data_IF_018379663196
#
_entry.id   IF_018379663196
#
_cell.length_a   1.000
_cell.length_b   1.000
_cell.length_c   1.000
_cell.angle_alpha   90.00
_cell.angle_beta   90.00
_cell.angle_gamma   90.00
#
_symmetry.space_group_name_H-M   'P 1'
#
loop_
_entity.id
_entity.type
_entity.pdbx_description
1 polymer ?
#
# COMPACT_ATOMS: atom_id res chain seq x y z
N UNK A 1 10.68 -14.41 -1.41
CA UNK A 1 11.11 -12.85 -1.32
C UNK A 1 10.23 -11.61 -1.86
N UNK A 2 10.16 -10.99 -1.02
CA UNK A 2 9.40 -9.51 -0.96
C UNK A 2 10.21 -8.22 -1.50
N UNK A 3 10.17 -7.78 -2.84
CA UNK A 3 10.24 -6.88 -3.58
C UNK A 3 9.65 -5.45 -3.74
N UNK A 4 9.75 -4.11 -3.34
CA UNK A 4 8.74 -3.25 -3.63
C UNK A 4 10.13 -2.51 -5.03
N UNK A 5 9.01 -2.15 -5.63
CA UNK A 5 9.92 -1.15 -6.98
C UNK A 5 9.21 0.42 -6.80
N UNK A 6 10.15 1.28 -6.28
CA UNK A 6 9.52 2.33 -5.72
C UNK A 6 10.80 3.54 -6.87
N UNK A 7 9.65 4.96 -6.77
CA UNK A 7 10.58 6.05 -7.61
C UNK A 7 10.11 7.29 -6.75
N UNK A 8 10.70 7.79 -6.78
CA UNK A 8 10.61 9.32 -6.14
C UNK A 8 9.40 10.42 -6.97
N UNK A 9 9.50 9.96 -7.80
CA UNK A 9 8.40 10.65 -8.82
C UNK A 9 7.74 9.72 -9.64
N UNK A 10 6.46 10.28 -10.22
CA UNK A 10 5.98 9.47 -11.51
C UNK A 10 6.43 9.49 -12.63
N UNK A 11 6.23 8.91 -13.50
CA UNK A 11 6.54 9.05 -14.89
C UNK A 11 8.49 8.28 -15.31
N UNK A 12 9.27 7.39 -14.38
CA UNK A 12 10.14 7.55 -14.33
C UNK A 12 9.86 5.95 -15.03
N UNK A 13 9.09 4.77 -14.92
CA UNK A 13 8.90 3.58 -15.98
C UNK A 13 9.14 2.59 -14.71
N UNK A 14 8.93 2.84 -12.86
CA UNK A 14 8.72 2.17 -12.05
C UNK A 14 7.70 0.84 -12.94
N UNK A 15 6.68 0.93 -13.07
CA UNK A 15 5.44 0.41 -13.08
C UNK A 15 6.38 -0.55 -14.31
N UNK A 16 6.27 -0.18 -15.29
CA UNK A 16 7.21 -0.76 -16.81
C UNK A 16 8.32 -1.45 -16.06
N UNK A 17 8.95 -1.18 -15.41
CA UNK A 17 10.10 -2.14 -14.32
C UNK A 17 9.64 -2.91 -13.82
N UNK A 18 8.34 -2.54 -12.83
CA UNK A 18 7.95 -3.87 -11.99
C UNK A 18 7.59 -5.12 -12.88
N UNK A 19 6.43 -4.93 -13.97
CA UNK A 19 5.97 -6.03 -14.34
C UNK A 19 7.45 -6.24 -15.24
N UNK A 20 8.04 -5.87 -15.90
CA UNK A 20 9.24 -6.69 -16.57
C UNK A 20 9.66 -7.61 -15.78
N UNK A 21 9.92 -7.42 -14.55
CA UNK A 21 10.81 -7.99 -13.68
C UNK A 21 9.53 -9.15 -13.44
N UNK A 22 8.33 -9.17 -12.82
CA UNK A 22 7.56 -9.62 -12.79
C UNK A 22 7.45 -11.24 -14.02
N UNK A 23 7.62 -10.45 -15.20
CA UNK A 23 7.24 -11.39 -16.48
C UNK A 23 8.88 -12.26 -16.59
N UNK A 24 9.62 -12.16 -16.04
CA UNK A 24 11.30 -12.56 -16.32
C UNK A 24 11.32 -12.94 -15.28
N UNK A 25 10.92 -12.94 -13.93
CA UNK A 25 11.46 -14.03 -12.53
C UNK A 25 11.39 -15.29 -12.39
N UNK A 26 12.31 -15.76 -12.26
CA UNK A 26 11.86 -17.12 -11.80
C UNK A 26 11.15 -17.81 -10.92
N UNK A 27 10.23 -18.89 -11.32
CA UNK A 27 9.04 -19.41 -10.18
C UNK A 27 8.02 -18.78 -10.29
N UNK A 28 7.32 -18.82 -8.79
CA UNK A 28 6.17 -18.60 -8.98
C UNK A 28 6.06 -17.12 -8.39
N UNK A 29 4.85 -16.12 -8.93
CA UNK A 29 5.15 -14.91 -8.74
C UNK A 29 3.92 -14.22 -8.43
N UNK A 30 3.55 -13.75 -7.42
CA UNK A 30 2.77 -12.65 -7.08
C UNK A 30 3.03 -11.19 -7.24
N UNK A 31 2.54 -10.53 -7.78
CA UNK A 31 2.33 -9.16 -8.53
C UNK A 31 1.20 -7.96 -7.59
N UNK A 32 1.33 -7.10 -6.73
CA UNK A 32 0.55 -6.44 -5.75
C UNK A 32 0.55 -4.88 -6.72
N UNK A 33 -0.12 -4.39 -7.40
CA UNK A 33 -0.39 -2.90 -7.84
C UNK A 33 -0.65 -2.00 -6.63
N UNK A 34 0.09 -1.38 -6.06
CA UNK A 34 0.19 -0.81 -4.76
C UNK A 34 -0.45 0.74 -4.84
N UNK A 35 -0.16 1.35 -6.44
CA UNK A 35 -0.12 2.37 -6.76
C UNK A 35 -1.97 2.74 -6.54
N UNK A 36 -2.72 3.07 -5.54
CA UNK A 36 -3.99 2.32 -5.90
C UNK A 36 -4.98 3.78 -5.85
N UNK A 37 -4.33 5.01 -6.07
CA UNK A 37 -4.99 5.87 -7.17
C UNK A 37 -4.81 6.07 -7.87
N UNK A 38 -3.88 5.29 -9.01
CA UNK A 38 -3.86 5.37 -10.65
C UNK A 38 -3.19 4.26 -10.88
N UNK A 39 -3.57 2.54 -10.51
CA UNK A 39 -3.25 1.43 -10.77
C UNK A 39 -3.07 1.38 -12.45
N UNK A 40 -2.37 0.70 -12.83
CA UNK A 40 -1.45 0.48 -14.69
C UNK A 40 -1.12 -0.81 -14.73
N UNK A 41 -0.79 -1.57 -13.99
CA UNK A 41 -0.54 -2.84 -13.92
C UNK A 41 -0.77 -3.64 -14.30
N UNK A 42 -2.50 -4.01 -14.36
CA UNK A 42 -2.75 -4.74 -15.81
C UNK A 42 -2.79 -4.40 -17.08
N UNK A 43 -2.50 -3.19 -17.36
CA UNK A 43 -2.56 -2.91 -18.73
C UNK A 43 -1.19 -3.67 -19.40
N UNK A 44 0.16 -3.68 -18.86
CA UNK A 44 0.72 -4.66 -19.02
C UNK A 44 0.94 -6.60 -18.89
N UNK A 45 0.57 -6.76 -17.68
CA UNK A 45 -0.04 -8.17 -17.35
C UNK A 45 -1.36 -8.65 -17.82
N UNK A 46 -2.24 -7.88 -18.39
CA UNK A 46 -3.18 -8.48 -18.55
C UNK A 46 -4.21 -9.99 -17.88
N UNK A 47 -3.99 -9.57 -16.94
CA UNK A 47 -4.73 -10.57 -15.73
C UNK A 47 -6.24 -11.08 -16.04
N UNK A 48 -7.03 -11.90 -16.38
CA UNK A 48 -8.31 -12.33 -15.32
C UNK A 48 -8.41 -11.96 -14.16
N UNK A 49 -9.28 -10.83 -13.71
CA UNK A 49 -9.60 -10.52 -12.99
C UNK A 49 -11.01 -11.23 -12.31
N UNK A 50 -11.05 -11.99 -11.44
CA UNK A 50 -11.96 -13.08 -11.30
C UNK A 50 -12.81 -12.69 -9.36
N UNK A 51 -11.92 -11.72 -8.82
CA UNK A 51 -12.14 -11.74 -7.35
C UNK A 51 -12.48 -10.20 -7.14
N UNK A 52 -13.45 -9.18 -6.49
CA UNK A 52 -13.54 -7.75 -5.75
C UNK A 52 -13.98 -7.98 -4.67
N UNK A 53 -13.09 -7.37 -3.99
CA UNK A 53 -13.63 -7.11 -2.45
C UNK A 53 -13.64 -5.61 -1.99
N UNK A 54 -14.69 -5.11 -1.41
CA UNK A 54 -15.05 -3.89 -1.01
C UNK A 54 -14.17 -3.49 0.10
N UNK A 55 -12.86 -2.50 0.38
CA UNK A 55 -12.00 -1.95 1.28
C UNK A 55 -12.48 -0.82 1.91
N UNK A 56 -11.80 -0.70 3.11
CA UNK A 56 -12.47 1.01 3.38
C UNK A 56 -12.60 0.63 5.09
N UNK A 57 -12.50 1.70 6.11
CA UNK A 57 -12.53 1.91 7.14
C UNK A 57 -13.76 1.88 8.15
N UNK A 58 -13.48 1.78 9.29
CA UNK A 58 -14.59 1.62 10.17
C UNK A 58 -14.94 2.77 11.02
N UNK A 59 -15.99 3.62 10.53
CA UNK A 59 -16.10 4.93 10.70
C UNK A 59 -16.97 4.19 11.77
N UNK A 60 -16.97 5.65 13.19
CA UNK A 60 -17.62 5.39 14.20
C UNK A 60 -19.36 5.74 13.77
N UNK A 61 -20.66 5.73 14.94
CA UNK A 61 -21.68 6.05 14.07
C UNK A 61 -22.64 6.07 15.84
N UNK A 62 -22.96 7.55 15.98
CA UNK A 62 -23.17 7.84 16.96
C UNK A 62 -24.95 7.78 17.16
N UNK A 63 -25.55 7.34 18.33
CA UNK A 63 -26.97 6.93 18.52
C UNK A 63 -27.01 7.67 19.80
N UNK A 64 -27.70 8.84 18.85
CA UNK A 64 -28.29 9.77 19.36
C UNK A 64 -29.01 9.92 21.03
N UNK A 65 -29.63 8.80 20.83
CA UNK A 65 -30.46 8.21 21.84
C UNK A 65 -29.84 7.97 23.40
N UNK A 66 -29.27 7.14 23.30
CA UNK A 66 -28.03 6.37 24.17
C UNK A 66 -26.91 7.86 24.94
N UNK A 67 -26.31 9.09 23.83
CA UNK A 67 -25.40 9.77 23.99
C UNK A 67 -25.85 10.62 24.72
N UNK A 68 -25.13 10.29 25.78
CA UNK A 68 -25.66 11.60 26.86
C UNK A 68 -24.49 12.88 26.64
N UNK A 69 -23.40 12.84 25.58
CA UNK A 69 -22.53 13.98 25.10
C UNK A 69 -21.58 14.40 25.83
N UNK A 70 -20.87 13.24 26.86
CA UNK A 70 -20.36 13.66 27.42
C UNK A 70 -18.62 14.00 27.41
N UNK A 71 -18.67 13.43 26.01
CA UNK A 71 -16.87 14.47 25.15
C UNK A 71 -15.99 12.78 25.87
N UNK A 72 -16.00 11.97 26.00
CA UNK A 72 -14.94 11.09 26.49
C UNK A 72 -14.31 10.00 24.92
N UNK A 73 -15.56 10.38 23.63
CA UNK A 73 -15.02 9.83 22.29
C UNK A 73 -13.71 10.96 21.83
N UNK A 74 -14.13 12.02 21.96
CA UNK A 74 -13.39 12.80 21.55
C UNK A 74 -11.92 12.88 22.53
N UNK A 75 -11.86 12.79 23.69
CA UNK A 75 -10.56 12.66 24.51
C UNK A 75 -10.30 11.95 23.85
N UNK A 76 -10.44 10.92 23.42
CA UNK A 76 -9.57 9.20 23.26
C UNK A 76 -9.29 9.00 21.67
N UNK A 77 -9.65 10.69 21.22
CA UNK A 77 -9.42 10.46 19.77
C UNK A 77 -8.51 11.41 19.28
N UNK A 78 -7.19 10.87 19.16
CA UNK A 78 -5.95 11.23 18.49
C UNK A 78 -5.62 12.31 17.44
N UNK A 79 -6.30 11.68 16.70
CA UNK A 79 -6.87 12.38 15.22
C UNK A 79 -7.95 13.58 15.28
N UNK A 80 -8.50 13.91 16.50
CA UNK A 80 -9.27 15.14 16.03
C UNK A 80 -10.46 14.44 14.95
N UNK A 81 -10.87 13.28 15.15
CA UNK A 81 -11.87 13.56 14.30
C UNK A 81 -13.13 13.32 14.79
N UNK A 82 -13.25 13.47 16.03
CA UNK A 82 -14.43 13.77 16.90
C UNK A 82 -14.47 15.14 17.48
N UNK A 83 -15.57 15.83 17.45
CA UNK A 83 -15.72 17.07 18.08
C UNK A 83 -17.40 17.12 19.25
N UNK A 84 -17.55 17.53 20.36
CA UNK A 84 -18.42 17.64 21.43
C UNK A 84 -18.70 18.71 21.36
N UNK A 85 -19.98 19.62 20.94
CA UNK A 85 -20.44 20.92 21.09
C UNK A 85 -21.70 21.16 21.64
N UNK A 86 -21.66 21.41 22.61
CA UNK A 86 -23.20 21.29 23.47
C UNK A 86 -24.16 19.65 23.33
N UNK A 87 -25.15 19.91 23.07
CA UNK A 87 -25.65 18.32 22.27
C UNK A 87 -25.46 17.61 21.42
N UNK A 88 -24.64 18.12 20.69
CA UNK A 88 -24.12 17.21 19.52
C UNK A 88 -22.63 17.04 19.29
N UNK A 89 -22.69 15.54 19.11
CA UNK A 89 -21.38 15.11 19.09
C UNK A 89 -21.25 14.77 17.13
N UNK A 90 -20.20 15.73 16.88
CA UNK A 90 -19.87 15.87 15.35
C UNK A 90 -18.57 14.66 15.17
N UNK A 91 -18.51 14.31 14.14
CA UNK A 91 -17.48 13.08 13.19
C UNK A 91 -17.20 13.63 12.22
N UNK A 92 -15.52 14.10 11.81
CA UNK A 92 -15.16 14.46 10.88
C UNK A 92 -14.91 13.18 9.86
N UNK A 93 -15.03 12.28 9.02
CA UNK A 93 -14.78 11.08 8.66
C UNK A 93 -13.44 11.04 8.12
N UNK A 94 -12.83 12.54 7.13
CA UNK A 94 -12.07 12.78 6.52
C UNK A 94 -10.67 12.59 7.43
N UNK A 95 -10.82 12.74 8.68
CA UNK A 95 -9.62 12.73 9.78
C UNK A 95 -9.35 11.24 10.67
N UNK A 96 -10.84 10.52 10.43
CA UNK A 96 -11.35 9.20 10.69
C UNK A 96 -10.51 8.36 10.78
N UNK A 97 -9.58 7.59 11.49
CA UNK A 97 -8.58 6.61 10.85
C UNK A 97 -9.20 5.15 11.01
N UNK A 98 -10.35 4.94 11.29
CA UNK A 98 -10.73 3.38 12.18
C UNK A 98 -10.39 2.76 13.01
N UNK A 99 -9.97 3.65 14.12
CA UNK A 99 -9.32 2.77 14.91
C UNK A 99 -10.07 1.84 15.99
N UNK A 100 -11.18 2.77 16.40
CA UNK A 100 -12.35 1.98 17.33
C UNK A 100 -12.37 2.75 18.39
N UNK A 101 -10.96 3.52 19.01
CA UNK A 101 -11.01 3.67 19.85
C UNK A 101 -12.41 4.56 20.74
N UNK A 102 -13.17 5.44 19.59
CA UNK A 102 -14.28 5.58 20.47
C UNK A 102 -14.88 5.11 20.87
N UNK A 103 -15.80 4.10 19.99
CA UNK A 103 -16.76 3.13 20.85
C UNK A 103 -15.91 1.99 21.26
N UNK A 104 -15.15 1.70 21.72
CA UNK A 104 -14.28 1.27 23.14
C UNK A 104 -14.58 2.05 24.35
N UNK A 105 -14.35 3.25 23.89
CA UNK A 105 -14.07 4.33 25.38
C UNK A 105 -15.98 4.48 25.69
N UNK A 106 -16.47 4.52 25.09
CA UNK A 106 -17.98 5.09 25.22
C UNK A 106 -18.43 4.65 26.46
N UNK A 107 -18.76 5.25 27.59
CA UNK A 107 -19.34 4.64 28.48
C UNK A 107 -21.20 4.21 28.73
N UNK A 108 -21.45 4.74 27.81
CA UNK A 108 -23.19 4.55 27.11
C UNK A 108 -23.36 3.49 26.09
N UNK A 109 -22.16 3.26 25.41
CA UNK A 109 -21.91 2.46 24.20
C UNK A 109 -22.70 2.90 23.40
N UNK A 110 -23.12 4.16 23.10
CA UNK A 110 -23.79 5.31 22.29
C UNK A 110 -23.08 4.86 20.66
N UNK A 111 -21.84 4.33 20.69
CA UNK A 111 -20.92 4.33 19.39
C UNK A 111 -21.29 2.82 18.98
N UNK A 112 -21.55 2.86 17.84
CA UNK A 112 -21.64 1.58 16.70
C UNK A 112 -20.49 2.22 15.84
N UNK A 113 -19.93 1.07 15.14
CA UNK A 113 -19.24 0.99 13.59
C UNK A 113 -19.88 0.68 12.59
N UNK A 114 -19.76 1.72 11.33
CA UNK A 114 -19.51 1.25 10.11
C UNK A 114 -18.68 0.63 9.31
N UNK A 115 -18.49 -0.11 8.32
CA UNK A 115 -17.97 0.51 7.17
C UNK A 115 -18.20 1.57 6.30
N UNK A 116 -17.15 2.55 5.85
CA UNK A 116 -16.92 3.42 4.90
C UNK A 116 -16.23 3.15 4.16
N UNK A 117 -16.77 2.29 2.52
CA UNK A 117 -16.18 1.40 1.41
C UNK A 117 -15.50 2.92 0.69
N UNK A 118 -14.00 2.89 1.01
CA UNK A 118 -12.85 3.72 0.32
C UNK A 118 -12.00 3.67 -0.92
N UNK A 119 -12.66 2.23 -1.66
CA UNK A 119 -12.31 1.52 -2.62
C UNK A 119 -12.75 -0.04 -2.78
N UNK A 120 -11.46 -0.61 -3.41
CA UNK A 120 -11.73 -2.13 -4.13
C UNK A 120 -10.78 -2.76 -4.20
N UNK A 121 -10.88 -4.06 -3.91
CA UNK A 121 -9.41 -4.50 -4.30
C UNK A 121 -10.00 -5.85 -5.13
N UNK A 122 -8.78 -5.65 -6.33
CA UNK A 122 -9.52 -7.02 -7.58
C UNK A 122 -8.13 -8.03 -7.66
N UNK A 123 -8.63 -8.95 -8.03
CA UNK A 123 -7.24 -9.62 -8.63
C UNK A 123 -7.50 -11.01 -9.13
N UNK A 124 -7.16 -11.95 -9.57
CA UNK A 124 -6.63 -12.87 -10.76
C UNK A 124 -5.64 -13.34 -11.09
N UNK A 125 -5.59 -14.30 -11.99
CA UNK A 125 -4.15 -14.40 -12.44
C UNK A 125 -4.04 -13.92 -14.56
N UNK A 126 -2.79 -13.66 -14.49
CA UNK A 126 -2.09 -13.30 -15.62
C UNK A 126 -2.11 -14.68 -16.50
N UNK A 127 -1.82 -14.45 -18.09
CA UNK A 127 -1.52 -15.36 -19.48
C UNK A 127 -0.40 -16.23 -18.32
N UNK A 128 0.71 -15.41 -18.34
CA UNK A 128 1.60 -15.85 -17.61
C UNK A 128 1.38 -16.69 -16.45
N UNK A 129 1.00 -16.91 -15.66
CA UNK A 129 0.36 -17.32 -14.04
C UNK A 129 1.15 -16.62 -13.25
N UNK A 130 0.98 -15.77 -13.17
CA UNK A 130 1.36 -14.45 -11.86
C UNK A 130 -0.12 -14.11 -11.42
N UNK A 131 -0.14 -14.36 -9.72
CA UNK A 131 -0.98 -13.92 -8.93
C UNK A 131 -0.61 -12.89 -8.89
N UNK A 132 -1.88 -11.86 -9.39
CA UNK A 132 -2.09 -10.37 -9.59
C UNK A 132 -3.03 -9.74 -8.85
N UNK A 133 -3.21 -9.03 -7.98
CA UNK A 133 -4.09 -7.60 -6.93
C UNK A 133 -3.62 -6.89 -7.36
N UNK A 134 -4.73 -6.04 -7.69
CA UNK A 134 -4.67 -4.66 -7.25
C UNK A 134 -5.65 -3.68 -6.20
N UNK A 135 -5.08 -2.41 -5.73
CA UNK A 135 -6.16 -1.72 -4.98
C UNK A 135 -6.41 -0.82 -5.74
N UNK A 136 -7.65 -0.16 -6.36
CA UNK A 136 -8.77 0.67 -6.77
C UNK A 136 -9.31 1.98 -5.81
N UNK A 137 -8.36 2.78 -5.60
CA UNK A 137 -9.38 3.84 -4.69
C UNK A 137 -10.09 4.64 -5.19
N UNK A 138 -11.49 5.17 -4.52
CA UNK A 138 -12.16 5.70 -4.77
C UNK A 138 -12.10 7.03 -4.97
N UNK A 139 -12.38 8.10 -5.91
CA UNK A 139 -12.76 8.85 -5.97
C UNK A 139 -12.54 10.02 -5.36
N UNK A 140 -11.55 10.93 -4.70
CA UNK A 140 -11.82 11.86 -3.46
C UNK A 140 -11.74 11.80 -2.02
N UNK A 141 -10.88 10.04 -1.89
CA UNK A 141 -10.27 9.74 -0.91
C UNK A 141 -9.66 10.27 0.00
N UNK A 142 -9.08 10.47 1.06
CA UNK A 142 -8.47 10.99 1.69
C UNK A 142 -7.06 10.32 1.97
N UNK A 143 -6.72 9.06 2.31
CA UNK A 143 -5.97 8.12 2.53
C UNK A 143 -6.12 6.76 1.49
N UNK A 144 -5.07 6.55 0.80
CA UNK A 144 -4.40 5.42 0.00
C UNK A 144 -3.66 4.23 0.86
N UNK A 145 -3.21 4.73 2.27
CA UNK A 145 -2.97 3.79 3.69
C UNK A 145 -3.63 2.19 3.77
N UNK A 146 -4.87 2.67 4.37
CA UNK A 146 -5.89 1.79 4.48
C UNK A 146 -5.88 0.32 3.27
N UNK A 147 -6.11 0.68 2.18
CA UNK A 147 -5.96 0.08 1.22
C UNK A 147 -4.78 -0.64 0.61
N UNK A 148 -4.23 -0.13 0.34
CA UNK A 148 -2.38 -0.29 0.70
C UNK A 148 -2.45 -1.61 1.53
N UNK A 149 -2.40 -1.23 2.80
CA UNK A 149 -2.44 -2.33 3.43
C UNK A 149 -3.39 -3.48 3.70
N UNK A 150 -4.58 -3.31 3.00
CA UNK A 150 -5.05 -4.96 3.04
C UNK A 150 -5.17 -5.65 1.53
N UNK A 151 -4.27 -4.67 0.81
CA UNK A 151 -3.33 -5.41 -0.45
C UNK A 151 -2.59 -6.02 -0.41
N UNK A 152 -2.08 -5.57 0.58
CA UNK A 152 -0.70 -6.60 1.24
C UNK A 152 -0.81 -7.94 2.18
N UNK A 153 -2.53 -7.81 2.67
CA UNK A 153 -2.87 -9.16 2.66
C UNK A 153 -3.66 -10.17 1.67
N UNK A 154 -3.47 -9.29 0.06
CA UNK A 154 -4.44 -10.49 -0.44
C UNK A 154 -3.49 -12.15 -0.47
N UNK A 155 -4.44 -13.19 -0.38
CA UNK A 155 -4.03 -14.11 -0.99
C UNK A 155 -5.05 -14.57 -1.91
N UNK A 156 -5.25 -15.12 -3.38
CA UNK A 156 -5.47 -15.96 -3.97
C UNK A 156 -6.20 -17.46 -3.87
N UNK A 157 -5.61 -18.30 -2.71
CA UNK A 157 -5.95 -19.59 -2.27
C UNK A 157 -7.07 -19.48 -1.34
N UNK A 158 -6.58 -17.87 -0.32
CA UNK A 158 -7.71 -17.93 0.65
C UNK A 158 -9.75 -17.75 0.19
N UNK A 159 -9.71 -17.02 -1.17
CA UNK A 159 -10.85 -16.21 -1.64
C UNK A 159 -11.47 -17.60 -2.56
N UNK A 160 -10.79 -18.50 -2.75
CA UNK A 160 -11.64 -20.02 -3.77
C UNK A 160 -12.22 -20.88 -2.81
N UNK A 161 -12.68 -19.95 -1.67
CA UNK A 161 -14.01 -21.26 -0.71
C UNK A 161 -14.88 -20.16 0.27
N UNK A 162 -14.88 -19.02 0.17
CA UNK A 162 -15.32 -18.11 1.14
C UNK A 162 -15.79 -17.26 0.67
N UNK A 163 -17.47 -17.27 0.30
CA UNK A 163 -18.46 -16.40 -0.01
C UNK A 163 -19.50 -17.34 0.46
N UNK A 164 -20.05 -16.84 2.05
CA UNK A 164 -21.21 -16.50 1.93
C UNK A 164 -21.69 -15.24 2.54
N UNK A 165 -22.51 -14.28 2.17
CA UNK A 165 -22.88 -12.97 3.32
C UNK A 165 -22.52 -12.78 4.29
N UNK A 166 -23.59 -13.83 5.23
CA UNK A 166 -23.71 -14.08 6.40
C UNK A 166 -21.89 -14.04 7.46
N UNK A 167 -20.72 -14.58 6.97
CA UNK A 167 -19.38 -14.53 7.25
C UNK A 167 -18.99 -12.95 7.78
N UNK A 168 -19.15 -12.07 7.23
CA UNK A 168 -18.43 -10.74 7.51
C UNK A 168 -19.08 -10.49 9.02
N UNK A 169 -20.62 -10.79 9.23
CA UNK A 169 -20.70 -10.46 10.82
C UNK A 169 -20.57 -11.47 12.06
N UNK A 170 -19.65 -11.59 11.78
CA UNK A 170 -19.47 -13.25 12.60
C UNK A 170 -17.93 -12.83 13.45
N UNK A 171 -17.30 -12.06 12.61
CA UNK A 171 -15.76 -11.75 13.39
C UNK A 171 -15.69 -11.09 14.55
N UNK A 172 -15.56 -11.93 15.84
CA UNK A 172 -15.29 -10.73 16.77
C UNK A 172 -14.40 -10.44 16.90
N UNK A 173 -14.08 -8.82 17.67
CA UNK A 173 -13.17 -8.38 17.83
C UNK A 173 -12.27 -8.74 18.83
N UNK A 174 -10.97 -9.18 18.69
CA UNK A 174 -10.41 -9.41 19.88
C UNK A 174 -8.86 -8.79 19.65
N UNK A 175 -8.14 -7.88 20.38
CA UNK A 175 -7.61 -8.09 20.91
C UNK A 175 -6.33 -7.64 20.12
N UNK A 176 -5.98 -6.63 20.15
CA UNK A 176 -4.44 -5.88 19.70
C UNK A 176 -3.29 -6.14 20.54
N UNK A 177 -2.87 -7.49 20.59
CA UNK A 177 -1.29 -7.77 21.67
C UNK A 177 -0.44 -7.19 20.78
N UNK A 178 0.48 -6.70 21.76
CA UNK A 178 2.12 -5.92 21.71
C UNK A 178 2.31 -6.25 20.67
N UNK A 179 2.59 -5.49 19.43
CA UNK A 179 2.85 -6.03 18.13
C UNK A 179 4.56 -6.45 18.84
N UNK A 180 4.84 -7.43 18.96
CA UNK A 180 6.29 -8.64 19.24
C UNK A 180 6.45 -9.06 17.73
N UNK A 181 7.57 -8.71 17.03
CA UNK A 181 7.90 -8.62 16.01
C UNK A 181 7.63 -10.23 15.95
N UNK A 182 6.48 -10.46 14.41
CA UNK A 182 6.20 -11.69 14.52
C UNK A 182 7.46 -12.72 13.78
N UNK A 183 7.39 -13.83 14.40
CA UNK A 183 8.53 -14.83 13.99
C UNK A 183 8.28 -15.01 12.56
N UNK A 184 9.34 -15.28 12.17
CA UNK A 184 9.38 -15.94 10.72
C UNK A 184 8.58 -17.09 10.40
N UNK A 185 7.53 -16.69 10.24
CA UNK A 185 6.59 -18.14 10.01
C UNK A 185 7.28 -18.33 8.41
N UNK A 186 8.22 -19.98 7.77
CA UNK A 186 7.85 -19.50 7.04
C UNK A 186 6.43 -20.15 6.18
N UNK A 187 6.41 -19.32 5.45
CA UNK A 187 4.62 -19.26 4.47
C UNK A 187 4.37 -20.90 3.92
N UNK A 188 3.38 -21.49 3.55
CA UNK A 188 3.19 -22.58 3.35
C UNK A 188 3.50 -22.50 1.55
N UNK A 189 3.74 -22.93 1.06
CA UNK A 189 4.37 -23.18 -0.57
C UNK A 189 3.19 -22.79 -1.34
N UNK A 190 3.76 -21.55 -1.98
CA UNK A 190 2.72 -20.97 -3.08
C UNK A 190 3.41 -19.74 -4.02
N UNK A 191 4.42 -18.84 -3.24
CA UNK A 191 4.84 -17.91 -4.40
C UNK A 191 6.35 -17.48 -4.08
N UNK A 192 7.34 -17.31 -4.41
CA UNK A 192 8.72 -17.70 -4.15
C UNK A 192 9.25 -16.13 -4.03
N UNK A 193 8.38 -15.63 -5.24
CA UNK A 193 8.46 -13.85 -5.32
C UNK A 193 7.11 -13.18 -5.22
N UNK A 194 7.58 -12.22 -4.51
CA UNK A 194 5.92 -11.10 -4.61
C UNK A 194 6.75 -9.83 -4.99
N UNK A 195 6.43 -8.91 -5.94
CA UNK A 195 6.92 -7.25 -6.75
C UNK A 195 5.47 -6.83 -5.98
N UNK A 196 5.68 -5.97 -5.36
CA UNK A 196 5.00 -4.69 -5.14
C UNK A 196 4.92 -3.43 -6.25
N UNK A 197 4.29 -2.81 -6.64
CA UNK A 197 4.53 -1.44 -7.45
C UNK A 197 4.37 -1.07 -6.48
N UNK A 198 4.61 0.56 -5.99
CA UNK A 198 4.57 1.49 -4.89
C UNK A 198 3.91 2.60 -6.36
N UNK A 199 3.25 3.37 -5.17
CA UNK A 199 2.84 5.16 -5.73
C UNK A 199 3.86 5.21 -6.43
N UNK A 200 4.05 6.56 -6.91
CA UNK A 200 4.95 7.53 -7.24
C UNK A 200 5.10 8.83 -5.45
N UNK A 201 6.42 9.14 -5.77
CA UNK A 201 6.57 10.01 -4.73
C UNK A 201 7.36 9.70 -3.24
N UNK A 202 7.66 10.03 -2.31
CA UNK A 202 8.04 9.90 -0.89
C UNK A 202 7.20 9.91 -0.40
N UNK A 203 5.76 9.58 0.23
CA UNK A 203 5.00 9.59 0.78
C UNK A 203 4.37 9.07 1.88
N UNK A 204 3.18 8.61 2.85
CA UNK A 204 3.10 7.81 3.52
C UNK A 204 2.43 6.24 3.03
N UNK A 205 1.39 6.41 1.39
CA UNK A 205 1.49 5.44 0.52
C UNK A 205 3.14 4.42 0.32
N UNK A 206 3.90 5.35 -0.07
CA UNK A 206 5.37 4.35 -0.36
C UNK A 206 5.78 3.79 0.54
N UNK A 207 6.06 4.92 2.12
CA UNK A 207 6.30 4.01 3.58
C UNK A 207 5.03 2.39 3.41
N UNK A 208 3.92 2.39 3.57
CA UNK A 208 3.12 1.50 3.84
C UNK A 208 3.52 0.39 2.74
N UNK A 209 4.00 0.76 1.93
CA UNK A 209 4.36 -0.40 0.28
C UNK A 209 5.66 -0.79 0.69
N UNK A 210 6.61 -0.54 1.17
CA UNK A 210 7.93 -0.86 1.90
C UNK A 210 8.18 -1.60 2.96
N UNK A 211 7.20 -1.32 3.61
CA UNK A 211 7.28 -1.92 4.99
C UNK A 211 7.15 -3.08 4.59
N UNK A 212 7.89 -4.06 5.35
CA UNK A 212 7.63 -5.85 5.53
C UNK A 212 8.32 -5.98 4.28
N UNK A 213 8.88 -5.18 3.37
CA UNK A 213 9.76 -5.68 1.84
C UNK A 213 11.08 -6.45 2.65
N UNK A 214 11.90 -7.56 1.56
CA UNK A 214 13.23 -7.65 1.65
C UNK A 214 14.46 -7.26 1.18
N UNK A 215 13.75 -6.59 0.22
CA UNK A 215 14.43 -5.11 -0.89
C UNK A 215 13.95 -4.14 -1.73
N UNK A 216 14.24 -3.17 -1.64
CA UNK A 216 13.62 -1.67 -2.86
C UNK A 216 14.85 -1.81 -3.76
N UNK A 217 13.87 -2.12 -5.00
CA UNK A 217 13.97 -1.60 -6.13
C UNK A 217 13.93 -0.16 -6.55
N UNK A 218 14.99 1.06 -6.70
CA UNK A 218 14.56 1.99 -6.58
C UNK A 218 14.42 2.54 -8.69
N UNK A 219 13.26 3.08 -9.05
CA UNK A 219 13.62 3.72 -10.43
C UNK A 219 13.90 4.51 -10.55
N UNK A 220 14.64 5.38 -11.32
CA UNK A 220 15.08 7.21 -11.44
C UNK A 220 15.46 6.91 -12.91
N UNK A 221 15.69 8.20 -13.15
CA UNK A 221 16.22 8.77 -14.63
C UNK A 221 17.10 9.48 -14.43
N UNK A 222 18.26 9.89 -15.20
CA UNK A 222 19.75 10.83 -15.24
C UNK A 222 19.54 11.87 -15.22
N UNK A 223 18.49 12.63 -14.62
CA UNK A 223 18.37 14.27 -14.37
C UNK A 223 18.19 14.79 -13.05
N UNK A 224 18.26 16.04 -12.91
CA UNK A 224 18.24 17.04 -11.83
C UNK A 224 17.10 16.78 -10.69
N UNK A 225 16.18 16.48 -11.06
CA UNK A 225 14.68 16.29 -10.43
C UNK A 225 14.79 14.60 -9.94
N UNK A 226 14.79 13.57 -11.31
CA UNK A 226 15.72 12.24 -10.76
C UNK A 226 16.48 11.85 -9.89
N UNK A 227 17.01 12.84 -9.37
CA UNK A 227 18.21 12.81 -8.75
C UNK A 227 17.85 13.12 -7.33
N UNK A 228 17.12 14.38 -7.11
CA UNK A 228 16.51 14.90 -5.80
C UNK A 228 15.58 13.93 -5.36
N UNK A 229 15.12 13.55 -6.37
CA UNK A 229 13.95 12.32 -5.96
C UNK A 229 13.93 11.14 -5.41
N UNK A 230 14.95 10.93 -6.11
CA UNK A 230 15.96 9.40 -5.58
C UNK A 230 16.31 9.51 -4.26
N UNK A 231 17.31 10.69 -3.83
CA UNK A 231 17.74 11.20 -2.93
C UNK A 231 16.40 11.06 -1.46
N UNK A 232 14.93 11.30 -2.15
CA UNK A 232 14.34 11.06 -0.74
C UNK A 232 14.03 10.03 -0.31
N UNK A 233 13.53 8.97 -1.67
CA UNK A 233 13.44 7.48 -1.74
C UNK A 233 14.48 6.53 -0.87
N UNK A 234 16.00 6.92 -1.08
CA UNK A 234 16.79 6.59 -0.55
C UNK A 234 16.70 6.66 0.97
N UNK A 235 16.35 7.65 1.62
CA UNK A 235 16.38 8.71 2.76
C UNK A 235 15.40 7.37 3.60
N UNK A 236 14.30 7.25 2.78
CA UNK A 236 13.21 5.86 3.79
C UNK A 236 13.41 5.15 3.62
N UNK A 237 14.07 4.52 2.44
CA UNK A 237 14.40 3.11 2.43
C UNK A 237 15.82 2.69 3.92
N UNK A 238 16.49 3.32 3.90
CA UNK A 238 17.75 3.70 5.04
C UNK A 238 17.11 3.54 6.49
N UNK A 239 15.82 4.65 6.73
CA UNK A 239 15.35 4.62 7.99
C UNK A 239 14.42 3.49 8.25
N UNK A 240 13.86 2.93 7.03
CA UNK A 240 13.42 1.71 7.43
C UNK A 240 13.81 0.46 7.43
N UNK A 241 15.72 0.77 7.39
CA UNK A 241 16.93 -0.54 7.13
C UNK A 241 16.62 -1.35 6.13
N UNK A 242 16.31 -1.12 5.45
CA UNK A 242 16.01 -2.13 4.06
C UNK A 242 17.03 -1.62 3.24
N UNK A 243 17.63 -3.15 2.49
CA UNK A 243 18.84 -2.83 1.68
C UNK A 243 18.12 -2.58 0.26
N UNK A 244 18.84 -1.83 -0.63
CA UNK A 244 17.94 -1.01 -2.16
C UNK A 244 19.62 -0.82 -2.78
N UNK A 245 18.63 -0.92 -4.12
CA UNK A 245 19.75 -0.84 -5.66
C UNK A 245 18.70 -0.08 -6.40
N UNK A 246 19.53 0.29 -7.22
CA UNK A 246 18.82 1.19 -8.35
C UNK A 246 18.85 0.96 -9.40
N UNK A 247 17.73 1.30 -10.53
CA UNK A 247 17.59 0.93 -12.06
C UNK A 247 17.85 2.48 -12.60
N UNK A 248 18.28 2.99 -13.80
CA UNK A 248 18.23 3.93 -13.93
C UNK A 248 17.78 3.70 -15.31
N UNK A 249 16.16 4.02 -15.55
CA UNK A 249 16.03 3.89 -17.03
C UNK A 249 16.39 5.65 -17.94
N UNK A 250 16.13 5.66 -18.47
CA UNK A 250 16.56 6.25 -19.96
C UNK A 250 17.86 7.00 -19.84
N UNK A 251 18.36 5.84 -19.36
CA UNK A 251 19.98 6.56 -19.12
C UNK A 251 20.62 7.15 -20.63
N UNK A 252 21.42 8.07 -20.77
CA UNK A 252 21.59 8.84 -21.63
C UNK A 252 21.16 10.12 -22.26
N UNK A 253 19.92 10.49 -21.21
CA UNK A 253 19.08 11.88 -21.32
C UNK A 253 19.85 13.14 -20.63
N UNK A 254 20.78 12.63 -19.79
CA UNK A 254 20.84 13.92 -18.65
C UNK A 254 22.84 13.39 -18.33
N UNK A 255 22.93 13.53 -16.87
CA UNK A 255 24.38 14.09 -16.82
C UNK A 255 24.40 12.80 -15.65
N UNK A 256 25.80 12.86 -15.18
CA UNK A 256 26.15 11.48 -14.46
C UNK A 256 25.82 11.79 -12.92
N UNK A 257 25.36 12.79 -12.57
CA UNK A 257 24.90 12.82 -11.05
C UNK A 257 24.38 11.79 -10.62
N UNK A 258 23.49 10.90 -10.85
CA UNK A 258 22.93 10.29 -10.41
C UNK A 258 23.93 8.63 -10.18
N UNK A 259 25.15 8.23 -11.08
CA UNK A 259 26.14 7.40 -10.33
C UNK A 259 27.22 8.21 -9.65
N UNK A 260 26.90 9.65 -9.66
CA UNK A 260 27.92 10.17 -8.68
C UNK A 260 27.69 9.52 -7.39
N UNK A 261 25.98 10.11 -7.10
CA UNK A 261 25.44 10.24 -6.12
C UNK A 261 25.52 8.60 -5.49
N UNK A 262 25.08 7.57 -6.24
CA UNK A 262 25.01 6.49 -5.74
C UNK A 262 26.22 5.48 -5.14
N UNK A 263 27.56 5.99 -6.05
CA UNK A 263 28.84 5.97 -5.62
C UNK A 263 29.46 6.13 -4.13
N UNK A 264 28.82 7.64 -3.62
CA UNK A 264 28.93 8.41 -2.66
C UNK A 264 28.26 7.55 -1.69
N UNK A 265 27.09 7.16 -1.69
CA UNK A 265 25.83 6.62 -0.96
C UNK A 265 25.89 4.95 -0.56
N UNK A 266 27.39 4.35 -1.33
CA UNK A 266 27.38 2.92 -1.47
C UNK A 266 26.21 2.51 -1.71
N UNK A 267 25.26 2.96 -2.85
CA UNK A 267 23.94 2.61 -3.68
C UNK A 267 24.14 1.81 -4.73
N UNK A 268 24.11 0.61 -4.95
CA UNK A 268 24.61 -0.53 -5.92
C UNK A 268 23.44 -0.48 -7.29
N UNK A 269 24.22 0.50 -8.25
CA UNK A 269 23.23 0.28 -9.94
C UNK A 269 23.48 -1.05 -10.23
N UNK A 270 22.21 -1.46 -10.09
CA UNK A 270 21.65 -3.06 -10.52
C UNK A 270 21.91 -3.04 -12.25
N UNK A 271 21.24 -2.25 -12.68
CA UNK A 271 21.16 -1.85 -14.11
C UNK A 271 20.54 -0.69 -14.87
N UNK A 272 21.51 -0.28 -15.75
CA UNK A 272 20.61 0.63 -17.16
C UNK A 272 20.12 0.73 -18.13
N UNK A 273 18.83 1.11 -18.06
CA UNK A 273 18.17 0.99 -19.39
C UNK A 273 18.16 2.07 -19.99
N UNK A 274 18.91 2.15 -21.64
CA UNK A 274 18.83 3.55 -22.29
C UNK A 274 17.87 3.82 -22.92
N UNK A 275 17.96 5.11 -23.62
CA UNK A 275 16.38 5.97 -24.11
C UNK A 275 16.85 5.54 -25.58
N UNK A 276 16.11 4.64 -25.85
CA UNK A 276 15.79 4.27 -27.85
C UNK A 276 14.65 3.15 -27.95
N UNK A 277 13.91 3.98 -29.07
CA UNK A 277 13.27 3.38 -29.56
C UNK A 277 12.21 1.95 -29.71
N UNK A 278 13.13 1.47 -29.58
CA UNK A 278 12.79 -0.22 -29.54
C UNK A 278 12.37 -0.68 -28.45
N UNK A 279 12.65 -0.08 -27.41
CA UNK A 279 12.26 -0.03 -25.73
C UNK A 279 10.68 0.67 -25.67
N UNK A 280 10.49 1.36 -26.57
CA UNK A 280 9.04 2.11 -26.34
C UNK A 280 7.76 1.63 -27.50
#
# INVERSE_FOLDING_TARGET
MRIVVASGKGGTGKTTVATSLALVAGGAVRFLDCDVEAPNAALFLNPVLETHQDVGIQLPVVDEALCTHCGRCAEVCEFHAIAVIGKKTLIFPELCHGCGSCALNCPEKAISERLDVMGVLEGGTTPDGIDFAQGVMNVGEPMAVPIIRELKKWNSMSLRGAFSPEAISSLPGRLLRREERPPRTSSPQGNDIEIRDSPPGASCPVVETMRGVDFVLLVTEPTPFGLHDLKQVVGIARELGLPAGVVVNRDGIGDNAVETYCGEVELPILMQIPMERRFA
#
